data_IF_338161253022
#
_entry.id   IF_338161253022
#
_cell.length_a   1.000
_cell.length_b   1.000
_cell.length_c   1.000
_cell.angle_alpha   90.00
_cell.angle_beta   90.00
_cell.angle_gamma   90.00
#
_symmetry.space_group_name_H-M   'P 1'
#
loop_
_entity.id
_entity.type
_entity.pdbx_description
1 polymer ?
#
# COMPACT_ATOMS: atom_id res chain seq x y z
N UNK A 1 -5.10 18.18 -26.40
CA UNK A 1 -4.31 16.84 -27.73
C UNK A 1 -4.37 15.85 -26.06
N UNK A 2 -2.96 16.20 -24.80
CA UNK A 2 -2.67 15.53 -24.35
C UNK A 2 -4.00 15.02 -23.45
N UNK A 3 -4.96 15.49 -22.76
CA UNK A 3 -5.98 15.04 -22.43
C UNK A 3 -7.05 13.90 -22.81
N UNK A 4 -7.20 13.96 -24.24
CA UNK A 4 -7.69 12.81 -25.12
C UNK A 4 -6.60 11.60 -24.86
N UNK A 5 -5.22 11.82 -24.96
CA UNK A 5 -4.70 10.42 -24.63
C UNK A 5 -4.28 9.99 -23.09
N UNK A 6 -4.11 10.60 -22.24
CA UNK A 6 -4.44 10.58 -21.06
C UNK A 6 -5.76 9.68 -20.48
N UNK A 7 -6.81 10.09 -21.23
CA UNK A 7 -8.27 9.55 -21.30
C UNK A 7 -8.30 8.20 -21.57
N UNK A 8 -7.56 7.63 -22.99
CA UNK A 8 -7.70 6.42 -23.68
C UNK A 8 -6.70 5.44 -22.58
N UNK A 9 -5.46 5.77 -22.34
CA UNK A 9 -4.84 5.55 -21.59
C UNK A 9 -5.51 4.75 -20.25
N UNK A 10 -6.26 5.24 -19.73
CA UNK A 10 -7.04 5.01 -18.60
C UNK A 10 -7.37 3.22 -18.32
N UNK A 11 -7.94 2.93 -19.31
CA UNK A 11 -8.66 1.55 -19.58
C UNK A 11 -7.75 0.40 -19.90
N UNK A 12 -6.30 0.37 -20.23
CA UNK A 12 -4.89 -0.63 -20.38
C UNK A 12 -3.92 -0.19 -19.35
N UNK A 13 -3.65 -1.32 -18.45
CA UNK A 13 -2.26 -1.34 -17.72
C UNK A 13 -1.28 -1.05 -18.50
N UNK A 14 -1.04 -1.45 -19.60
CA UNK A 14 0.40 -1.29 -20.89
C UNK A 14 0.53 0.12 -20.74
N UNK A 15 -0.45 0.60 -21.17
CA UNK A 15 -0.62 2.22 -21.59
C UNK A 15 -0.72 2.87 -20.52
N UNK A 16 -0.59 2.58 -19.53
CA UNK A 16 -0.57 3.72 -18.05
C UNK A 16 0.86 3.19 -17.81
N UNK A 17 1.61 2.75 -17.87
CA UNK A 17 3.03 2.13 -17.92
C UNK A 17 3.90 2.56 -18.28
N UNK A 18 3.69 2.53 -19.75
CA UNK A 18 3.98 3.34 -20.87
C UNK A 18 3.79 5.04 -20.83
N UNK A 19 2.65 5.72 -20.59
CA UNK A 19 2.54 7.04 -20.47
C UNK A 19 3.56 7.61 -18.86
N UNK A 20 3.56 6.57 -17.98
CA UNK A 20 4.50 6.91 -17.36
C UNK A 20 5.44 7.10 -17.07
N UNK A 21 6.19 6.34 -17.79
CA UNK A 21 7.60 6.16 -18.92
C UNK A 21 8.31 7.26 -19.57
N UNK A 22 6.86 8.08 -20.07
CA UNK A 22 7.24 9.20 -21.42
C UNK A 22 6.95 9.98 -20.64
N UNK A 23 5.98 10.46 -19.60
CA UNK A 23 6.19 11.69 -18.61
C UNK A 23 7.23 11.51 -17.65
N UNK A 24 7.94 10.91 -17.26
CA UNK A 24 9.39 11.00 -16.74
C UNK A 24 10.22 11.21 -17.47
N UNK A 25 10.31 11.32 -18.76
CA UNK A 25 11.68 11.52 -19.20
C UNK A 25 12.16 12.77 -19.13
N UNK A 26 13.64 12.99 -18.94
CA UNK A 26 14.01 13.82 -18.90
C UNK A 26 13.57 15.16 -19.84
N UNK A 27 13.26 15.15 -21.00
CA UNK A 27 12.81 15.84 -21.85
C UNK A 27 11.21 16.63 -21.32
N UNK A 28 10.63 15.59 -21.13
CA UNK A 28 9.41 16.26 -20.34
C UNK A 28 9.92 17.03 -19.03
N UNK A 29 10.27 16.05 -18.07
CA UNK A 29 10.53 16.99 -16.49
C UNK A 29 11.03 17.79 -16.20
N UNK A 30 12.41 18.19 -17.46
CA UNK A 30 12.91 19.44 -17.24
C UNK A 30 12.14 20.62 -17.70
N UNK A 31 11.11 20.38 -18.93
CA UNK A 31 10.61 21.50 -19.10
C UNK A 31 9.70 22.36 -18.33
N UNK A 32 10.23 23.66 -18.29
CA UNK A 32 9.48 24.41 -17.21
C UNK A 32 8.15 25.12 -17.33
N UNK A 33 7.40 24.76 -18.81
CA UNK A 33 5.88 24.79 -18.77
C UNK A 33 5.10 23.72 -18.25
N UNK A 34 5.64 21.87 -18.54
CA UNK A 34 5.18 21.16 -17.92
C UNK A 34 4.98 20.95 -16.42
N UNK A 35 6.29 21.63 -15.52
CA UNK A 35 6.42 21.62 -14.42
C UNK A 35 5.32 22.75 -13.40
N UNK A 36 4.85 24.03 -14.91
CA UNK A 36 3.84 24.80 -14.49
C UNK A 36 2.68 24.31 -14.16
N UNK A 37 2.37 23.80 -15.27
CA UNK A 37 1.06 23.04 -15.20
C UNK A 37 1.23 21.31 -14.52
N UNK A 38 2.15 21.32 -14.06
CA UNK A 38 1.99 19.92 -12.91
C UNK A 38 1.50 20.80 -12.08
N UNK A 39 2.55 21.76 -11.23
CA UNK A 39 2.25 22.32 -9.74
C UNK A 39 0.83 23.06 -9.55
N UNK A 40 0.34 23.90 -11.02
CA UNK A 40 -1.10 24.00 -10.88
C UNK A 40 -2.28 23.02 -10.80
N UNK A 41 -2.14 21.87 -11.11
CA UNK A 41 -2.95 20.48 -11.14
C UNK A 41 -2.89 20.36 -9.68
N UNK A 42 -1.49 20.32 -8.96
CA UNK A 42 -1.43 19.52 -7.59
C UNK A 42 -2.00 20.18 -6.53
N UNK A 43 -2.03 21.93 -6.58
CA UNK A 43 -2.13 23.07 -6.01
C UNK A 43 -3.81 22.82 -6.05
N UNK A 44 -4.73 22.66 -7.17
CA UNK A 44 -6.28 22.53 -7.23
C UNK A 44 -6.18 20.83 -6.61
N UNK A 45 -5.28 19.86 -6.69
CA UNK A 45 -5.70 18.61 -6.31
C UNK A 45 -5.92 19.23 -4.80
N UNK A 46 -4.92 19.88 -4.25
CA UNK A 46 -4.67 19.58 -2.29
C UNK A 46 -5.99 20.41 -2.14
N UNK A 47 -6.16 21.91 -2.94
CA UNK A 47 -7.21 22.77 -2.19
C UNK A 47 -8.68 21.50 -2.47
N UNK A 48 -9.07 20.40 -3.69
CA UNK A 48 -10.29 19.90 -3.42
C UNK A 48 -10.24 19.04 -2.43
N UNK A 49 -8.56 17.94 -1.61
CA UNK A 49 -8.29 17.30 -1.36
C UNK A 49 -9.09 17.75 0.33
N UNK A 50 -8.38 18.89 0.68
CA UNK A 50 -8.24 19.49 1.58
C UNK A 50 -9.73 19.74 2.44
N UNK A 51 -10.81 19.30 1.19
CA UNK A 51 -12.24 20.00 1.91
C UNK A 51 -12.60 18.69 2.23
N UNK A 52 -11.82 17.36 1.79
CA UNK A 52 -12.92 15.97 1.85
C UNK A 52 -11.92 15.40 2.85
N UNK A 53 -12.66 14.17 3.35
CA UNK A 53 -11.98 13.04 4.41
C UNK A 53 -11.70 12.22 3.41
N UNK A 54 -10.15 11.21 4.45
CA UNK A 54 -9.26 10.15 3.78
C UNK A 54 -10.02 9.53 2.30
N UNK A 55 -9.87 9.46 0.99
CA UNK A 55 -10.65 8.22 0.64
C UNK A 55 -10.70 6.34 0.86
N UNK A 56 -9.57 6.72 1.63
CA UNK A 56 -9.02 5.18 1.91
C UNK A 56 -8.58 5.20 4.00
N UNK A 57 -8.67 3.84 4.22
CA UNK A 57 -8.02 3.97 5.30
C UNK A 57 -7.61 2.26 5.54
N UNK A 58 -6.36 2.39 5.78
CA UNK A 58 -5.09 1.42 6.09
C UNK A 58 -5.12 0.81 7.23
N UNK A 59 -5.48 -0.11 8.00
CA UNK A 59 -5.74 -0.56 9.36
C UNK A 59 -4.92 -1.64 9.31
N UNK A 60 -4.24 -1.77 10.51
CA UNK A 60 -3.20 -2.49 11.26
C UNK A 60 -4.12 -3.97 11.64
N UNK A 61 -4.44 -4.90 11.41
CA UNK A 61 -4.90 -5.35 12.77
C UNK A 61 -4.41 -6.25 13.48
N UNK A 62 -3.41 -6.67 12.89
CA UNK A 62 -2.26 -6.87 13.60
C UNK A 62 -0.96 -6.77 13.26
N UNK A 63 0.10 -6.53 14.36
CA UNK A 63 1.18 -6.61 13.68
C UNK A 63 2.40 -7.90 13.72
N UNK A 64 1.59 -8.93 14.28
CA UNK A 64 2.52 -9.95 14.52
C UNK A 64 3.05 -10.69 13.22
N UNK A 65 3.98 -11.40 13.08
CA UNK A 65 4.47 -11.52 11.33
C UNK A 65 4.91 -13.25 11.38
N UNK A 66 4.86 -14.27 10.60
CA UNK A 66 5.95 -15.37 10.92
C UNK A 66 6.79 -15.56 10.18
N UNK A 67 7.35 -13.95 9.35
CA UNK A 67 7.82 -13.65 8.35
C UNK A 67 8.97 -13.51 9.10
N UNK A 68 11.11 -13.16 8.38
CA UNK A 68 11.81 -12.27 8.45
C UNK A 68 12.17 -11.88 7.07
N UNK A 69 11.68 -10.77 6.38
CA UNK A 69 12.07 -10.89 4.92
C UNK A 69 13.16 -9.85 5.13
N UNK A 70 14.33 -9.67 4.16
CA UNK A 70 15.21 -9.08 4.66
C UNK A 70 15.01 -7.35 4.01
N UNK A 71 13.58 -7.18 3.58
CA UNK A 71 13.66 -5.91 3.65
C UNK A 71 12.52 -4.86 4.20
N UNK A 72 12.44 -5.82 5.15
CA UNK A 72 11.25 -5.34 6.25
C UNK A 72 11.38 -4.85 7.37
N UNK A 73 11.38 -3.74 8.51
CA UNK A 73 11.76 -3.35 9.63
C UNK A 73 11.05 -4.40 10.70
N UNK A 74 10.30 -5.41 10.21
CA UNK A 74 9.19 -5.91 11.35
C UNK A 74 10.21 -6.14 12.63
N UNK A 75 11.52 -7.19 12.14
CA UNK A 75 12.18 -7.60 13.37
C UNK A 75 12.39 -6.42 14.21
N UNK A 76 12.31 -4.85 14.24
CA UNK A 76 12.77 -4.30 14.85
C UNK A 76 11.39 -3.97 15.27
N UNK A 77 10.60 -4.17 15.65
CA UNK A 77 8.94 -3.89 16.46
C UNK A 77 9.57 -3.76 17.89
N UNK A 78 8.80 -3.16 18.66
CA UNK A 78 9.04 -3.71 20.18
C UNK A 78 7.78 -3.90 20.62
N UNK A 79 6.56 -3.73 20.23
CA UNK A 79 5.28 -3.70 20.91
C UNK A 79 4.60 -4.89 19.93
N UNK A 80 3.87 -6.28 20.11
CA UNK A 80 3.34 -6.48 19.58
C UNK A 80 2.18 -7.04 19.95
N UNK A 81 1.04 -7.09 19.17
CA UNK A 81 -0.85 -7.19 19.64
C UNK A 81 -1.34 -7.35 18.33
N UNK A 82 -2.56 -7.47 18.61
CA UNK A 82 -3.82 -7.71 17.57
C UNK A 82 -4.91 -6.32 18.31
N UNK A 83 -5.34 -6.02 17.05
CA UNK A 83 -6.41 -4.84 17.42
C UNK A 83 -7.53 -5.57 17.86
N UNK A 84 -8.32 -4.80 18.86
CA UNK A 84 -9.47 -5.28 19.76
C UNK A 84 -10.64 -5.31 18.66
N UNK A 85 -11.44 -5.69 18.58
CA UNK A 85 -13.04 -5.94 17.69
C UNK A 85 -13.93 -4.61 17.88
N UNK A 86 -13.48 -4.43 19.22
CA UNK A 86 -15.01 -3.43 19.38
C UNK A 86 -14.15 -2.03 18.87
N UNK A 87 -12.57 -1.94 18.94
CA UNK A 87 -12.20 -0.93 18.25
C UNK A 87 -12.26 -0.79 16.61
N UNK A 88 -12.32 -1.91 16.23
CA UNK A 88 -12.26 -2.24 15.10
C UNK A 88 -13.76 -1.68 14.56
N UNK A 89 -14.27 -2.28 14.56
CA UNK A 89 -16.29 -1.45 14.42
C UNK A 89 -16.41 -0.51 14.85
N UNK A 90 -15.55 0.51 15.72
CA UNK A 90 -15.64 1.53 16.01
C UNK A 90 -14.97 2.50 14.77
N UNK A 91 -14.03 1.99 14.52
CA UNK A 91 -13.21 2.89 13.09
C UNK A 91 -14.12 2.59 11.81
N UNK A 92 -14.55 1.34 11.38
CA UNK A 92 -15.08 0.95 10.52
C UNK A 92 -16.58 1.59 10.40
N UNK A 93 -17.56 2.01 11.52
CA UNK A 93 -18.69 2.76 11.61
C UNK A 93 -18.41 3.98 11.50
N UNK A 94 -17.43 4.66 12.08
CA UNK A 94 -16.28 6.13 11.93
C UNK A 94 -16.31 5.94 10.40
N UNK A 95 -15.81 5.35 9.70
CA UNK A 95 -15.71 5.36 7.78
C UNK A 95 -16.89 5.54 7.42
N UNK A 96 -18.06 4.39 7.91
CA UNK A 96 -18.92 4.61 7.16
C UNK A 96 -19.75 6.21 7.22
N UNK A 97 -19.99 6.45 8.52
CA UNK A 97 -20.93 7.82 9.06
C UNK A 97 -19.74 9.11 8.27
N UNK A 98 -18.51 8.85 7.94
CA UNK A 98 -18.07 10.09 6.36
C UNK A 98 -17.64 9.52 5.66
N UNK A 99 -18.47 8.51 5.15
CA UNK A 99 -18.44 8.22 3.66
C UNK A 99 -17.14 7.29 2.87
N UNK A 100 -16.06 7.12 4.45
CA UNK A 100 -14.76 6.09 3.63
C UNK A 100 -15.15 5.06 3.14
N UNK A 101 -14.72 4.49 2.05
CA UNK A 101 -15.37 3.17 1.41
C UNK A 101 -14.21 2.14 1.25
N UNK A 102 -13.29 2.55 1.19
CA UNK A 102 -11.73 1.82 0.81
C UNK A 102 -11.25 1.71 2.51
N UNK A 103 -10.99 0.01 2.66
CA UNK A 103 -11.01 -0.17 3.81
C UNK A 103 -9.30 -1.57 2.90
N UNK A 104 -8.21 -0.99 3.52
CA UNK A 104 -7.27 -1.38 3.14
C UNK A 104 -6.52 -2.78 4.57
N UNK A 105 -6.87 -3.63 4.92
CA UNK A 105 -6.54 -4.69 6.40
C UNK A 105 -5.35 -5.13 6.62
N UNK A 106 -4.28 -4.19 6.29
CA UNK A 106 -2.92 -4.14 5.85
C UNK A 106 -1.85 -2.78 6.82
N UNK A 107 -1.02 -3.37 7.70
CA UNK A 107 -0.16 -2.25 7.93
C UNK A 107 1.72 -3.14 8.48
N UNK A 108 2.41 -3.38 8.97
CA UNK A 108 3.05 -4.31 9.80
C UNK A 108 2.39 -5.65 10.21
N UNK A 109 2.68 -6.80 9.71
CA UNK A 109 2.38 -7.64 10.02
C UNK A 109 1.38 -8.73 8.92
N UNK A 110 1.40 -9.71 9.38
CA UNK A 110 0.55 -10.79 9.12
C UNK A 110 -1.02 -11.19 9.00
N UNK A 111 -1.72 -11.07 8.51
CA UNK A 111 -3.16 -10.61 8.72
C UNK A 111 -3.96 -11.91 8.72
N UNK A 112 -3.43 -12.97 8.23
CA UNK A 112 -3.88 -14.25 9.25
C UNK A 112 -3.65 -14.90 10.12
N UNK A 113 -2.26 -14.07 10.83
CA UNK A 113 -2.05 -14.25 12.41
C UNK A 113 -3.32 -13.67 13.12
N UNK A 114 -4.30 -12.90 12.66
CA UNK A 114 -5.17 -12.26 13.39
C UNK A 114 -6.72 -13.18 13.46
N UNK A 115 -7.25 -13.94 14.26
CA UNK A 115 -7.80 -15.07 13.90
C UNK A 115 -9.38 -14.60 13.90
N UNK A 116 -9.61 -13.60 13.88
CA UNK A 116 -10.62 -12.22 13.53
C UNK A 116 -11.19 -11.92 12.07
N UNK A 117 -9.89 -12.01 11.65
CA UNK A 117 -9.65 -11.62 10.05
C UNK A 117 -10.82 -11.80 8.67
N UNK A 118 -11.57 -12.83 9.28
CA UNK A 118 -12.71 -13.26 8.40
C UNK A 118 -14.18 -12.41 9.20
N UNK A 119 -14.46 -12.25 9.88
CA UNK A 119 -15.43 -11.69 10.90
C UNK A 119 -14.84 -9.84 10.33
N UNK A 120 -13.70 -9.46 10.44
CA UNK A 120 -13.41 -8.12 10.49
C UNK A 120 -13.77 -8.03 8.77
N UNK A 121 -13.45 -8.85 7.85
CA UNK A 121 -13.76 -8.73 6.46
C UNK A 121 -15.71 -8.58 6.04
N UNK A 122 -16.06 -9.44 6.67
CA UNK A 122 -17.39 -9.66 6.75
C UNK A 122 -18.31 -8.44 7.35
N UNK A 123 -17.76 -7.64 8.79
CA UNK A 123 -18.16 -7.09 9.11
C UNK A 123 -17.82 -5.43 8.08
N UNK A 124 -16.87 -5.11 7.78
CA UNK A 124 -16.96 -4.22 6.72
C UNK A 124 -17.72 -3.96 5.83
N UNK A 125 -17.39 -5.45 4.67
CA UNK A 125 -18.39 -5.50 3.64
C UNK A 125 -19.98 -5.78 4.11
N UNK A 126 -20.50 -5.93 4.59
CA UNK A 126 -21.52 -5.41 5.62
C UNK A 126 -22.16 -3.85 5.87
N UNK A 127 -21.13 -3.14 5.99
CA UNK A 127 -21.10 -1.58 5.85
C UNK A 127 -20.92 -0.81 4.62
N UNK A 128 -20.77 -2.06 3.80
CA UNK A 128 -20.68 -1.23 1.87
C UNK A 128 -19.35 -0.93 1.97
N UNK A 129 -18.58 -1.25 2.72
CA UNK A 129 -16.91 -0.84 1.85
C UNK A 129 -16.48 -1.68 1.13
N UNK A 130 -15.72 -1.25 0.35
CA UNK A 130 -14.59 -2.26 -0.51
C UNK A 130 -13.31 -2.80 0.48
N UNK A 131 -13.00 -4.22 0.29
CA UNK A 131 -12.01 -4.32 1.36
C UNK A 131 -11.03 -4.88 0.91
N UNK A 132 -9.15 -4.76 1.11
CA UNK A 132 -8.66 -5.42 0.86
C UNK A 132 -7.79 -5.74 1.71
N UNK A 133 -6.64 -6.85 1.50
CA UNK A 133 -5.43 -6.63 2.21
C UNK A 133 -4.25 -7.12 1.41
N UNK A 134 -3.01 -7.23 2.35
CA UNK A 134 -1.40 -7.66 2.08
C UNK A 134 -1.20 -8.89 2.75
N UNK A 135 -0.89 -10.09 2.10
CA UNK A 135 -0.42 -11.23 2.77
C UNK A 135 0.54 -12.08 2.33
N UNK A 136 1.89 -12.60 2.81
CA UNK A 136 2.59 -13.04 2.67
C UNK A 136 1.91 -14.99 2.00
N UNK A 137 0.61 -15.43 2.45
CA UNK A 137 -0.16 -16.13 1.72
C UNK A 137 0.54 -17.75 2.82
N UNK A 138 1.50 -17.67 3.49
CA UNK A 138 1.87 -19.21 4.32
C UNK A 138 0.83 -19.81 5.06
N UNK A 139 -0.11 -19.09 5.61
CA UNK A 139 -0.77 -19.42 6.59
C UNK A 139 -2.55 -19.87 5.72
N UNK A 140 -2.62 -19.45 4.49
CA UNK A 140 -3.36 -19.45 3.41
C UNK A 140 -3.60 -20.99 2.99
N UNK A 141 -4.13 -21.79 4.13
CA UNK A 141 -4.71 -23.40 4.15
C UNK A 141 -6.24 -23.32 3.24
N UNK A 142 -6.18 -24.48 2.99
CA UNK A 142 -7.32 -24.55 1.78
C UNK A 142 -8.92 -24.39 2.68
N UNK A 143 -9.16 -24.38 3.55
CA UNK A 143 -10.24 -24.21 4.52
C UNK A 143 -10.32 -22.85 4.87
N UNK A 144 -9.26 -21.81 4.91
CA UNK A 144 -8.87 -20.42 4.98
C UNK A 144 -9.46 -19.72 3.59
N UNK A 145 -8.83 -20.60 2.44
CA UNK A 145 -9.15 -20.15 0.95
C UNK A 145 -10.87 -19.81 0.85
N UNK A 146 -11.30 -21.16 0.91
CA UNK A 146 -12.74 -20.99 1.21
C UNK A 146 -13.74 -20.25 1.87
N UNK A 147 -12.75 -19.76 3.05
CA UNK A 147 -13.57 -18.47 3.62
C UNK A 147 -13.39 -17.41 3.37
N UNK A 148 -12.20 -17.32 2.62
CA UNK A 148 -11.94 -15.51 1.86
C UNK A 148 -12.80 -15.84 0.78
N UNK A 149 -12.97 -16.51 -0.40
CA UNK A 149 -13.34 -16.36 -0.82
C UNK A 149 -14.98 -15.99 -0.41
N UNK A 150 -15.64 -16.83 0.29
CA UNK A 150 -17.13 -16.53 1.08
C UNK A 150 -17.33 -15.11 1.58
N UNK A 151 -16.59 -14.33 1.76
CA UNK A 151 -15.85 -13.77 2.91
C UNK A 151 -16.66 -12.27 2.35
N UNK A 152 -16.40 -12.29 0.69
CA UNK A 152 -16.70 -11.40 -0.25
C UNK A 152 -15.59 -9.84 -0.32
N UNK A 153 -14.52 -10.77 -0.05
CA UNK A 153 -13.30 -9.83 0.02
C UNK A 153 -13.21 -9.64 -1.03
N UNK A 154 -12.75 -8.37 -1.35
CA UNK A 154 -12.35 -7.39 -3.31
C UNK A 154 -11.03 -7.95 -3.49
N UNK A 155 -10.29 -7.68 -2.86
CA UNK A 155 -8.39 -8.20 -3.62
C UNK A 155 -7.74 -8.43 -2.47
N UNK A 156 -6.70 -9.60 -2.50
CA UNK A 156 -6.10 -10.18 -2.18
C UNK A 156 -4.65 -9.75 -2.75
N UNK A 157 -3.64 -8.68 -2.33
CA UNK A 157 -2.32 -8.67 -2.57
C UNK A 157 -1.19 -9.55 -2.23
N UNK A 158 -0.76 -10.85 -2.55
CA UNK A 158 0.00 -11.56 -1.91
C UNK A 158 1.63 -11.54 -2.73
N UNK A 159 2.44 -11.12 -1.44
CA UNK A 159 3.72 -11.09 -1.46
C UNK A 159 4.60 -12.33 -1.78
N UNK A 160 5.10 -12.12 -3.21
CA UNK A 160 5.83 -13.40 -3.63
C UNK A 160 7.15 -12.90 -4.41
N UNK A 161 8.31 -13.05 -4.01
CA UNK A 161 9.14 -12.29 -4.08
C UNK A 161 10.51 -12.74 -4.83
N UNK A 162 10.10 -14.31 -5.61
CA UNK A 162 11.40 -15.12 -6.34
C UNK A 162 10.12 -15.82 -7.44
N UNK A 163 11.25 -16.32 -8.26
CA UNK A 163 10.80 -17.75 -9.22
C UNK A 163 11.30 -18.84 -8.88
N UNK A 164 12.51 -19.01 -8.43
CA UNK A 164 13.10 -19.60 -8.01
C UNK A 164 12.95 -19.89 -6.25
N UNK A 165 13.00 -20.92 -5.85
CA UNK A 165 13.00 -21.47 -4.46
C UNK A 165 14.06 -20.77 -3.70
N UNK A 166 15.33 -21.14 -4.20
CA UNK A 166 16.27 -20.71 -3.16
C UNK A 166 16.47 -19.08 -3.38
N UNK A 167 15.65 -18.36 -4.34
CA UNK A 167 15.46 -16.75 -4.04
C UNK A 167 14.28 -16.58 -2.97
N UNK A 168 13.32 -17.33 -3.24
CA UNK A 168 12.38 -16.95 -2.82
C UNK A 168 12.71 -16.87 -1.12
N UNK A 169 13.48 -18.23 -0.50
CA UNK A 169 13.23 -18.29 0.82
C UNK A 169 14.26 -17.69 1.26
N UNK A 170 15.52 -17.07 0.68
CA UNK A 170 16.67 -16.17 1.20
C UNK A 170 16.11 -14.91 1.25
N UNK A 171 15.19 -14.29 0.26
CA UNK A 171 14.04 -13.32 0.77
C UNK A 171 13.42 -12.99 1.72
N UNK A 172 12.41 -13.74 1.85
CA UNK A 172 11.16 -14.07 2.49
C UNK A 172 11.81 -15.39 3.70
N UNK A 173 12.75 -14.90 4.44
CA UNK A 173 13.13 -15.88 5.68
C UNK A 173 11.65 -16.39 6.39
N UNK A 174 12.17 -17.42 6.81
CA UNK A 174 11.06 -18.45 7.78
C UNK A 174 9.64 -19.04 6.61
N UNK A 175 9.68 -18.78 5.59
CA UNK A 175 8.58 -19.32 4.98
C UNK A 175 9.40 -19.84 3.33
N UNK A 176 8.33 -20.93 3.45
CA UNK A 176 8.75 -22.05 2.47
C UNK A 176 7.91 -21.69 1.08
N UNK A 177 8.77 -21.48 -0.23
CA UNK A 177 8.40 -21.88 -1.15
C UNK A 177 7.40 -22.22 -1.91
N UNK A 178 7.84 -23.51 -1.42
CA UNK A 178 6.44 -24.90 -2.12
C UNK A 178 5.08 -24.78 -1.70
N UNK A 179 4.96 -24.22 0.29
CA UNK A 179 3.83 -24.12 0.45
C UNK A 179 3.29 -22.74 0.17
N UNK A 180 3.67 -21.86 -0.22
CA UNK A 180 3.03 -20.19 -0.78
C UNK A 180 2.59 -20.52 -1.95
N UNK A 181 3.17 -21.25 -2.64
CA UNK A 181 3.19 -21.08 -3.93
C UNK A 181 1.73 -22.38 -4.25
N UNK A 182 1.77 -23.15 -3.64
CA UNK A 182 0.53 -23.92 -3.08
C UNK A 182 -0.38 -23.48 -3.03
N UNK A 183 -0.41 -22.67 -1.59
CA UNK A 183 -1.47 -21.98 -1.64
C UNK A 183 -2.20 -21.01 -2.74
N UNK A 184 -1.07 -20.58 -3.17
CA UNK A 184 -1.80 -19.24 -4.22
C UNK A 184 -2.32 -19.78 -5.23
N UNK A 185 -2.06 -21.08 -5.58
CA UNK A 185 -2.38 -21.90 -6.62
C UNK A 185 -3.87 -22.72 -5.86
N UNK A 186 -3.78 -22.81 -4.88
CA UNK A 186 -5.19 -23.52 -4.18
C UNK A 186 -6.11 -22.16 -3.98
N UNK A 187 -5.97 -21.21 -3.44
CA UNK A 187 -6.53 -20.20 -3.82
C UNK A 187 -7.52 -19.97 -5.19
N UNK A 188 -6.71 -19.80 -6.39
CA UNK A 188 -7.13 -19.38 -7.51
C UNK A 188 -8.12 -20.61 -7.91
N UNK A 189 -7.89 -21.84 -7.27
CA UNK A 189 -9.02 -22.80 -7.78
C UNK A 189 -10.02 -22.88 -7.14
N UNK A 190 -9.96 -22.98 -5.74
CA UNK A 190 -10.70 -22.13 -4.63
C UNK A 190 -11.72 -21.29 -5.49
N UNK A 191 -11.32 -20.10 -5.53
CA UNK A 191 -12.11 -19.09 -6.64
C UNK A 191 -12.84 -19.44 -7.42
N UNK A 192 -12.31 -20.25 -8.72
CA UNK A 192 -12.77 -20.76 -9.52
C UNK A 192 -13.88 -22.21 -9.65
N UNK A 193 -13.64 -23.16 -8.96
CA UNK A 193 -14.75 -24.26 -8.55
C UNK A 193 -16.03 -23.40 -7.58
N UNK A 194 -16.04 -22.20 -6.45
CA UNK A 194 -16.75 -21.16 -6.07
C UNK A 194 -17.37 -20.39 -6.91
N UNK A 195 -16.77 -20.20 -8.60
CA UNK A 195 -17.19 -19.56 -9.53
C UNK A 195 -17.80 -18.11 -9.19
N UNK A 196 -16.83 -17.69 -8.40
CA UNK A 196 -16.93 -16.24 -7.81
C UNK A 196 -15.94 -15.49 -8.13
N UNK A 197 -15.88 -14.12 -8.72
CA UNK A 197 -15.26 -12.78 -9.19
C UNK A 197 -14.40 -12.65 -8.59
N UNK A 198 -14.68 -12.60 -7.00
CA UNK A 198 -13.95 -11.90 -5.97
C UNK A 198 -13.23 -13.30 -4.88
N UNK A 199 -12.17 -12.97 -4.65
CA UNK A 199 -11.43 -11.57 -4.48
C UNK A 199 -10.66 -11.41 -5.58
N UNK A 200 -10.86 -10.51 -6.19
CA UNK A 200 -8.85 -10.07 -6.87
C UNK A 200 -7.77 -10.40 -6.36
N UNK A 201 -7.17 -11.55 -7.01
CA UNK A 201 -5.84 -11.84 -6.44
C UNK A 201 -4.67 -11.42 -7.16
N UNK A 202 -3.85 -10.49 -6.67
CA UNK A 202 -2.57 -9.09 -6.88
C UNK A 202 -1.42 -10.68 -6.73
N UNK A 203 -0.48 -11.01 -7.26
CA UNK A 203 1.15 -10.70 -6.89
C UNK A 203 1.80 -9.57 -6.85
N UNK A 204 2.43 -9.53 -5.62
CA UNK A 204 3.53 -8.40 -5.50
C UNK A 204 4.91 -8.86 -5.24
N UNK A 205 6.17 -8.09 -6.06
CA UNK A 205 7.11 -8.49 -6.30
C UNK A 205 8.19 -7.11 -5.83
N UNK A 206 8.77 -7.02 -4.48
CA UNK A 206 10.00 -6.16 -4.55
C UNK A 206 10.76 -6.29 -5.20
N UNK A 207 11.49 -5.63 -6.28
CA UNK A 207 12.39 -5.90 -7.17
C UNK A 207 13.53 -5.55 -5.84
N UNK A 208 14.70 -6.41 -5.54
CA UNK A 208 16.13 -6.63 -5.25
C UNK A 208 16.88 -7.15 -5.85
N UNK A 209 18.10 -7.16 -5.65
CA UNK A 209 19.16 -7.69 -6.05
C UNK A 209 19.61 -9.06 -6.18
N UNK A 210 18.43 -9.52 -5.49
CA UNK A 210 18.58 -11.20 -4.98
C UNK A 210 17.12 -11.66 -6.47
N UNK A 211 16.60 -11.01 -6.98
CA UNK A 211 15.55 -11.11 -7.72
C UNK A 211 15.41 -10.74 -8.98
N UNK A 212 16.18 -9.67 -9.35
CA UNK A 212 16.35 -8.89 -10.27
C UNK A 212 16.41 -9.44 -11.95
N UNK A 213 17.49 -11.11 -11.69
CA UNK A 213 17.75 -11.44 -12.97
C UNK A 213 16.13 -12.98 -13.11
N UNK A 214 15.23 -13.13 -12.03
CA UNK A 214 14.25 -13.93 -12.25
C UNK A 214 13.00 -13.33 -12.61
N UNK A 215 12.93 -11.55 -12.96
CA UNK A 215 11.52 -10.97 -13.01
C UNK A 215 10.91 -11.53 -14.00
N UNK A 216 11.89 -12.02 -15.28
CA UNK A 216 11.03 -12.23 -16.47
C UNK A 216 10.28 -13.72 -16.26
N UNK A 217 10.94 -14.32 -16.01
CA UNK A 217 10.54 -15.61 -15.70
C UNK A 217 9.26 -15.86 -14.73
N UNK A 218 9.46 -14.87 -13.72
CA UNK A 218 8.35 -14.75 -12.09
C UNK A 218 6.67 -14.69 -13.26
N UNK A 219 7.33 -13.47 -13.52
CA UNK A 219 6.05 -12.49 -14.58
C UNK A 219 5.40 -13.43 -15.99
N UNK A 220 6.29 -14.51 -16.84
CA UNK A 220 5.34 -15.48 -17.41
C UNK A 220 4.79 -16.34 -17.07
N UNK A 221 5.39 -17.22 -15.95
CA UNK A 221 4.80 -18.26 -15.49
C UNK A 221 3.34 -17.87 -14.42
N UNK A 222 3.29 -16.70 -14.35
CA UNK A 222 1.80 -16.30 -13.29
C UNK A 222 0.97 -14.74 -14.14
N UNK A 223 1.53 -14.70 -15.10
CA UNK A 223 0.37 -13.26 -16.13
C UNK A 223 -0.89 -13.92 -16.33
N UNK A 224 -0.73 -15.46 -16.26
CA UNK A 224 -1.81 -15.87 -16.98
C UNK A 224 -3.10 -16.06 -15.44
N UNK A 225 -2.36 -16.62 -14.61
CA UNK A 225 -3.06 -17.06 -13.78
C UNK A 225 -3.87 -16.34 -12.62
N UNK A 226 -3.05 -15.57 -12.63
CA UNK A 226 -3.35 -13.74 -11.55
C UNK A 226 -4.38 -12.84 -12.23
N UNK A 227 -4.79 -12.30 -11.55
CA UNK A 227 -5.48 -11.53 -11.80
C UNK A 227 -4.73 -9.51 -11.94
N UNK A 228 -3.19 -9.88 -11.43
CA UNK A 228 -2.70 -8.79 -11.84
C UNK A 228 -1.56 -9.18 -10.66
N UNK A 229 0.09 -8.73 -11.78
CA UNK A 229 1.83 -8.52 -11.15
C UNK A 229 1.59 -7.29 -11.06
N UNK A 230 2.12 -7.14 -9.87
CA UNK A 230 3.13 -5.31 -9.32
C UNK A 230 4.22 -5.60 -9.00
N UNK A 231 4.87 -5.26 -9.64
CA UNK A 231 6.52 -5.31 -8.95
C UNK A 231 6.93 -3.96 -9.16
N UNK A 232 7.28 -3.68 -7.81
CA UNK A 232 7.46 -2.84 -6.80
C UNK A 232 9.42 -2.32 -6.36
N UNK A 233 9.71 -1.14 -6.68
CA UNK A 233 10.92 -0.69 -5.88
C UNK A 233 10.67 -1.34 -4.23
N UNK A 234 11.99 -1.93 -4.09
CA UNK A 234 12.64 -1.65 -2.31
C UNK A 234 12.04 -0.04 -1.79
N UNK A 235 11.45 -0.33 -0.98
CA UNK A 235 11.43 1.27 0.01
C UNK A 235 12.57 1.26 1.05
N UNK A 236 13.01 2.12 1.29
CA UNK A 236 14.08 2.58 2.43
C UNK A 236 13.41 2.87 4.03
N UNK A 237 12.02 2.82 4.14
CA UNK A 237 11.44 3.44 5.06
C UNK A 237 11.54 4.26 5.74
N UNK A 238 11.77 5.30 5.18
CA UNK A 238 12.01 6.78 5.84
C UNK A 238 13.78 6.55 6.01
N UNK A 239 14.73 5.97 5.35
CA UNK A 239 16.08 5.88 5.81
C UNK A 239 16.45 5.10 6.64
N UNK A 240 15.90 4.58 7.46
CA UNK A 240 15.97 3.36 8.52
C UNK A 240 16.52 2.06 7.67
N UNK A 241 16.81 2.02 6.52
CA UNK A 241 16.90 0.64 6.00
C UNK A 241 17.77 1.09 4.98
N UNK A 242 19.06 1.78 5.04
CA UNK A 242 20.15 1.89 3.70
C UNK A 242 20.46 0.24 3.51
N UNK A 243 20.40 -0.15 2.35
CA UNK A 243 21.02 -0.84 1.51
C UNK A 243 21.56 -0.01 0.16
N UNK A 244 23.12 -0.59 0.32
CA UNK A 244 23.66 -0.47 -0.78
C UNK A 244 22.68 -1.29 -2.15
N UNK A 245 22.38 -0.60 -3.06
CA UNK A 245 21.53 -0.90 -4.14
C UNK A 245 19.91 -0.71 -4.73
N UNK A 246 19.64 -0.16 -3.34
CA UNK A 246 18.25 0.59 -3.39
C UNK A 246 18.22 1.92 -4.59
N UNK A 247 17.70 1.52 -5.49
CA UNK A 247 17.44 2.58 -6.27
C UNK A 247 16.60 3.11 -6.58
N UNK A 248 16.56 4.26 -6.59
CA UNK A 248 15.66 5.59 -6.03
C UNK A 248 13.94 4.81 -6.73
N UNK A 249 13.55 4.96 -6.19
CA UNK A 249 12.00 4.50 -7.19
C UNK A 249 11.86 5.59 -8.22
N UNK A 250 12.14 5.51 -9.29
CA UNK A 250 12.25 6.88 -10.36
C UNK A 250 13.35 7.24 -10.31
N UNK A 251 14.39 7.14 -11.29
CA UNK A 251 15.55 8.23 -12.01
C UNK A 251 14.75 9.38 -12.30
N UNK A 252 14.16 10.66 -11.30
CA UNK A 252 13.93 11.37 -11.00
C UNK A 252 15.13 11.82 -11.31
N UNK A 253 15.95 12.77 -12.15
CA UNK A 253 17.11 13.66 -12.53
C UNK A 253 16.73 14.69 -10.93
N UNK A 254 18.29 14.28 -10.41
CA UNK A 254 18.46 14.92 -8.90
C UNK A 254 17.79 16.53 -9.35
N UNK A 255 17.81 17.23 -10.72
CA UNK A 255 17.21 18.89 -10.46
C UNK A 255 15.70 18.73 -10.60
N UNK A 256 14.69 17.55 -10.61
CA UNK A 256 13.25 17.67 -10.29
C UNK A 256 12.96 18.14 -8.87
N UNK A 257 12.28 19.37 -8.56
CA UNK A 257 11.69 19.28 -7.51
C UNK A 257 11.03 18.73 -6.77
N UNK A 258 10.97 18.21 -5.66
CA UNK A 258 10.51 17.42 -4.94
C UNK A 258 9.19 18.28 -4.91
N UNK A 259 7.61 17.15 -5.27
CA UNK A 259 5.93 17.57 -4.84
C UNK A 259 5.93 17.17 -3.80
N UNK A 260 4.92 17.79 -2.69
CA UNK A 260 4.16 17.27 -1.42
C UNK A 260 3.44 15.90 -2.04
N UNK A 261 3.58 15.35 -0.69
CA UNK A 261 2.96 13.73 -0.63
C UNK A 261 1.85 13.37 -0.62
N UNK A 262 1.10 12.60 -1.73
CA UNK A 262 -0.09 13.10 -1.99
C UNK A 262 -1.15 12.19 -0.98
N UNK A 263 -0.62 11.32 -0.05
CA UNK A 263 -0.92 10.01 0.91
C UNK A 263 -1.25 10.95 1.79
N UNK A 264 -1.02 11.81 2.33
CA UNK A 264 -1.24 12.73 3.70
C UNK A 264 -2.53 14.03 3.50
N UNK A 265 -2.98 13.65 1.98
CA UNK A 265 -4.28 14.09 1.82
C UNK A 265 -5.62 13.25 1.11
N UNK A 266 -5.28 11.70 1.11
CA UNK A 266 -5.64 10.48 0.36
C UNK A 266 -5.87 9.45 1.40
N UNK A 267 -4.90 9.38 1.96
CA UNK A 267 -5.14 8.03 2.97
C UNK A 267 -4.76 8.07 4.76
N UNK A 268 -5.83 7.41 5.83
CA UNK A 268 -5.07 7.32 7.49
C UNK A 268 -4.88 5.91 6.96
N UNK A 269 -3.50 6.01 7.90
CA UNK A 269 -2.99 4.88 8.59
C UNK A 269 -3.58 4.41 10.29
N UNK A 270 -3.75 3.88 10.45
CA UNK A 270 -4.22 3.14 11.50
C UNK A 270 -3.41 1.66 12.28
N UNK A 271 -2.81 1.39 13.23
CA UNK A 271 -2.17 0.48 13.63
C UNK A 271 -3.31 -0.47 14.75
N UNK A 272 -2.32 -1.25 15.42
CA UNK A 272 -3.25 -2.38 15.77
C UNK A 272 -4.07 -1.65 17.54
N UNK A 273 -3.04 -1.09 18.03
CA UNK A 273 -3.53 -0.08 19.20
C UNK A 273 -4.10 1.22 19.09
N UNK A 274 -4.42 1.17 17.64
CA UNK A 274 -4.99 2.19 17.57
C UNK A 274 -4.98 4.12 17.36
N UNK A 275 -3.54 3.43 17.09
CA UNK A 275 -2.49 4.96 16.93
C UNK A 275 -2.58 5.21 15.52
N UNK A 276 -3.11 6.58 15.05
CA UNK A 276 -2.71 6.96 13.63
C UNK A 276 -1.48 7.44 13.31
N UNK A 277 -0.82 6.49 12.14
CA UNK A 277 0.74 7.33 12.39
C UNK A 277 0.05 7.95 10.70
N UNK A 278 1.44 8.75 10.03
CA UNK A 278 1.46 9.79 8.97
C UNK A 278 1.01 8.93 7.68
N UNK A 279 2.06 7.91 7.85
CA UNK A 279 2.01 7.19 6.37
C UNK A 279 2.17 5.57 6.95
N UNK A 280 1.97 4.53 5.78
CA UNK A 280 2.65 3.57 5.83
C UNK A 280 4.07 2.81 5.96
N UNK A 281 5.21 4.25 5.76
CA UNK A 281 6.85 3.91 6.15
C UNK A 281 6.43 4.37 7.20
N UNK A 282 5.63 4.60 8.64
CA UNK A 282 6.06 5.44 9.73
C UNK A 282 5.86 3.98 10.69
N UNK A 283 6.81 3.00 10.39
CA UNK A 283 6.66 1.84 11.31
C UNK A 283 6.98 1.65 12.54
N UNK A 284 7.74 2.58 13.17
CA UNK A 284 8.34 3.05 14.26
C UNK A 284 7.35 3.76 15.09
N UNK A 285 6.09 4.45 14.74
CA UNK A 285 5.13 4.89 15.70
C UNK A 285 6.10 6.59 15.15
N UNK A 286 6.79 7.05 14.64
CA UNK A 286 7.85 8.42 14.89
C UNK A 286 7.03 9.41 14.78
N UNK A 287 5.76 9.66 14.08
CA UNK A 287 4.77 10.33 13.61
C UNK A 287 3.28 10.24 13.77
N UNK A 288 2.85 9.93 15.32
CA UNK A 288 1.96 9.81 16.00
C UNK A 288 1.37 10.87 15.45
N UNK A 289 -0.23 10.90 15.06
CA UNK A 289 -1.25 11.93 14.62
C UNK A 289 -2.46 11.81 15.92
N UNK A 290 -2.50 11.01 15.91
CA UNK A 290 -3.84 11.01 17.31
C UNK A 290 -3.37 9.23 17.61
N UNK A 291 -5.09 9.45 18.25
CA UNK A 291 -5.47 7.15 18.29
C UNK A 291 -6.43 8.03 18.55
N UNK A 292 -7.79 6.46 17.77
CA UNK A 292 -9.05 6.29 17.93
C UNK A 292 -9.60 5.61 18.66
N UNK A 293 -8.78 5.05 19.84
CA UNK A 293 -9.34 4.80 21.01
C UNK A 293 -10.05 6.16 21.58
N UNK A 294 -9.32 6.86 21.65
CA UNK A 294 -9.70 8.49 22.73
C UNK A 294 -10.76 9.77 21.66
N UNK A 295 -10.33 9.71 20.22
CA UNK A 295 -10.65 10.75 19.18
C UNK A 295 -11.29 9.52 17.84
N UNK A 296 -12.05 10.87 17.23
CA UNK A 296 -12.74 10.01 15.87
C UNK A 296 -11.31 10.05 14.67
N UNK A 297 -11.60 10.21 13.22
CA UNK A 297 -11.11 10.02 12.17
C UNK A 297 -11.21 11.49 12.14
N UNK A 298 -12.16 12.36 12.31
CA UNK A 298 -12.93 13.56 11.90
C UNK A 298 -11.68 14.83 12.76
N UNK A 299 -11.56 14.19 13.97
CA UNK A 299 -10.95 15.23 14.95
C UNK A 299 -9.31 15.01 14.41
N UNK A 300 -8.64 14.29 13.90
CA UNK A 300 -7.31 13.42 13.76
C UNK A 300 -7.49 14.08 12.20
N UNK A 301 -8.18 13.87 11.47
CA UNK A 301 -8.02 13.91 10.19
C UNK A 301 -7.81 15.97 9.85
N UNK A 302 -8.56 16.28 10.51
CA UNK A 302 -8.49 18.13 10.34
C UNK A 302 -7.63 18.62 11.62
N UNK A 303 -7.06 17.87 12.27
CA UNK A 303 -6.02 18.11 13.48
C UNK A 303 -4.93 19.04 13.33
N UNK A 304 -4.63 20.15 14.06
CA UNK A 304 -3.99 20.98 13.83
C UNK A 304 -2.03 20.35 13.38
N UNK A 305 -2.02 19.05 13.79
CA UNK A 305 -0.88 18.20 13.67
C UNK A 305 -0.74 18.13 12.52
N UNK A 306 -1.73 17.52 11.64
CA UNK A 306 -1.56 16.68 10.34
C UNK A 306 -1.60 18.35 9.16
N UNK A 307 -2.52 19.06 9.77
CA UNK A 307 -2.43 20.52 8.83
C UNK A 307 -0.92 20.99 9.00
N UNK A 308 -0.14 21.30 10.04
CA UNK A 308 0.92 21.57 10.13
C UNK A 308 2.09 20.90 9.03
N UNK A 309 2.03 19.52 9.05
CA UNK A 309 2.37 18.69 7.95
C UNK A 309 2.57 19.04 7.14
N UNK A 310 0.82 18.68 6.48
CA UNK A 310 0.49 19.36 5.06
C UNK A 310 0.73 20.70 4.73
N UNK A 311 1.07 21.84 5.67
CA UNK A 311 1.43 22.99 5.00
C UNK A 311 3.28 23.02 4.86
N UNK A 312 4.17 22.24 5.82
CA UNK A 312 5.34 21.96 5.62
C UNK A 312 5.47 21.53 3.83
N UNK A 313 4.87 20.42 3.93
CA UNK A 313 4.70 19.82 2.29
C UNK A 313 4.28 21.28 1.48
N UNK A 314 3.33 21.76 1.86
CA UNK A 314 2.99 22.92 0.56
C UNK A 314 4.31 23.90 0.56
N UNK A 315 5.05 24.14 1.34
CA UNK A 315 6.08 25.29 1.47
C UNK A 315 7.71 24.32 0.85
N UNK A 316 7.56 23.13 0.79
CA UNK A 316 8.70 22.43 0.62
C UNK A 316 9.66 22.08 1.75
N UNK A 317 8.98 22.51 3.25
CA UNK A 317 9.81 22.18 4.32
C UNK A 317 9.70 20.76 4.68
N UNK A 318 10.39 19.76 4.23
CA UNK A 318 10.42 18.39 4.02
C UNK A 318 10.80 17.85 5.30
N UNK A 319 12.61 18.92 5.38
CA UNK A 319 13.08 18.69 6.42
C UNK A 319 12.61 19.24 7.58
N UNK A 320 11.56 19.54 8.12
CA UNK A 320 10.97 20.21 9.11
C UNK A 320 9.80 18.68 9.42
N UNK A 321 9.79 17.57 8.93
CA UNK A 321 9.24 16.28 9.49
C UNK A 321 9.92 15.49 9.04
N UNK A 322 10.58 14.69 10.58
CA UNK A 322 11.52 13.93 10.38
C UNK A 322 11.40 12.79 9.94
N UNK A 323 10.01 12.04 9.56
CA UNK A 323 9.83 11.10 8.27
C UNK A 323 9.95 11.32 7.42
N UNK A 324 9.54 12.39 6.74
CA UNK A 324 9.78 12.90 5.25
C UNK A 324 10.70 13.33 4.89
N UNK A 325 11.90 13.96 6.37
CA UNK A 325 13.09 14.26 5.31
C UNK A 325 14.26 13.28 4.59
N UNK A 326 13.82 11.74 4.56
CA UNK A 326 14.35 11.41 4.31
C UNK A 326 14.00 10.01 3.14
N UNK A 327 12.76 10.31 3.06
CA UNK A 327 11.94 9.15 2.31
C UNK A 327 11.98 9.62 0.59
N UNK A 328 12.56 8.49 0.33
CA UNK A 328 12.88 8.22 -1.11
C UNK A 328 11.03 8.24 -2.02
N UNK A 329 10.23 8.40 -1.58
CA UNK A 329 8.96 7.85 -1.45
C UNK A 329 8.74 9.00 -2.78
N UNK A 330 8.17 9.29 -4.23
CA UNK A 330 8.10 10.37 -4.87
C UNK A 330 6.30 10.13 -4.85
N UNK A 331 5.73 11.34 -4.64
CA UNK A 331 4.27 11.17 -5.02
C UNK A 331 4.10 11.72 -6.32
N UNK A 332 2.85 10.70 -6.72
CA UNK A 332 2.06 11.00 -7.86
C UNK A 332 0.78 11.24 -7.45
N UNK A 333 1.04 12.62 -8.26
CA UNK A 333 -0.37 13.58 -8.21
C UNK A 333 -1.41 13.45 -9.25
N UNK A 334 -0.92 12.33 -10.46
CA UNK A 334 -2.26 12.74 -11.46
C UNK A 334 -2.95 11.46 -11.18
N UNK A 335 -2.96 10.45 -10.40
CA UNK A 335 -3.23 9.81 -9.21
C UNK A 335 -4.81 10.31 -9.03
N UNK A 336 -4.75 11.58 -8.63
CA UNK A 336 -6.02 12.12 -7.73
C UNK A 336 -6.02 12.56 -8.96
N UNK A 337 -7.86 12.19 -9.13
CA UNK A 337 -9.36 13.10 -9.75
C UNK A 337 -9.55 13.66 -9.53
#
# INVERSE_FOLDING_TARGET
MISKILGKIRGNRVGYNIGRKVLSTPIITNNGIYNHLYDKKINKSIEKLSKQYPWGVDIGTTNLCNAECIMCPHSKLKKMGTMDMKLYKKIIDNCKKLNIKIITLSFFGEPFLDKTIIERIKYAKGKGMSVAFYSNASLLTEDLANKIVDSGLDSISISFDGYSKETYEKIRKKLKFDVVKKNILNLIETKRKMKKNNPSINLVLVELEENKGEIKQFYREWKNKVDSINIINMRNWANDIQKKGTKESFHFNKKIKRKPCALIWQKMVVDWDGDVVLCCDDWNHSTVLGNLKKQTIEEIWKGEKLNKIREAHVNDEFDKVPLCSGCNKKSVWWMVN
#
